data_IF_034201441158
#
_entry.id   IF_034201441158
#
_cell.length_a   1.000
_cell.length_b   1.000
_cell.length_c   1.000
_cell.angle_alpha   90.00
_cell.angle_beta   90.00
_cell.angle_gamma   90.00
#
_symmetry.space_group_name_H-M   'P 1'
#
loop_
_entity.id
_entity.type
_entity.pdbx_description
1 polymer ?
#
# COMPACT_ATOMS: atom_id res chain seq x y z
N UNK A 1 -14.53 34.26 -27.18
CA UNK A 1 -14.48 33.85 -28.61
C UNK A 1 -14.91 32.48 -28.69
N UNK A 2 -14.91 31.89 -29.42
CA UNK A 2 -15.12 30.56 -29.85
C UNK A 2 -13.70 30.04 -31.11
N UNK A 3 -13.06 29.17 -30.22
CA UNK A 3 -12.03 28.56 -31.30
C UNK A 3 -12.58 27.98 -32.44
N UNK A 4 -12.44 28.27 -33.53
CA UNK A 4 -12.55 27.42 -34.63
C UNK A 4 -11.58 26.33 -34.74
N UNK A 5 -11.63 24.83 -34.65
CA UNK A 5 -10.83 24.02 -34.95
C UNK A 5 -10.17 24.47 -36.43
N UNK A 6 -9.41 23.92 -36.61
CA UNK A 6 -8.82 23.80 -38.36
C UNK A 6 -9.17 22.59 -38.76
N UNK A 7 -9.11 21.86 -40.12
CA UNK A 7 -9.53 20.64 -40.61
C UNK A 7 -8.48 20.16 -40.29
N UNK A 8 -7.44 20.08 -40.02
CA UNK A 8 -6.12 19.35 -39.83
C UNK A 8 -6.08 18.63 -38.21
N UNK A 9 -6.65 19.66 -36.98
CA UNK A 9 -6.56 19.49 -35.97
C UNK A 9 -8.27 18.77 -35.58
N UNK A 10 -9.04 18.77 -36.39
CA UNK A 10 -10.14 17.98 -36.13
C UNK A 10 -9.60 16.33 -36.24
N UNK A 11 -8.74 16.18 -37.66
CA UNK A 11 -8.75 14.60 -37.82
C UNK A 11 -7.86 14.05 -37.09
N UNK A 12 -6.54 15.20 -36.50
CA UNK A 12 -5.51 14.83 -35.12
C UNK A 12 -6.28 14.14 -34.11
N UNK A 13 -7.39 14.87 -33.85
CA UNK A 13 -8.49 14.90 -32.42
C UNK A 13 -9.19 13.28 -32.57
N UNK A 14 -9.57 13.20 -34.02
CA UNK A 14 -10.66 12.16 -34.21
C UNK A 14 -9.55 11.13 -34.45
N UNK A 15 -8.43 10.56 -34.55
CA UNK A 15 -7.57 9.94 -34.69
C UNK A 15 -6.88 9.71 -33.53
N UNK A 16 -7.31 10.47 -32.65
CA UNK A 16 -6.36 9.90 -30.85
C UNK A 16 -7.59 9.81 -30.35
N UNK A 17 -8.33 9.92 -30.75
CA UNK A 17 -9.80 9.22 -29.75
C UNK A 17 -10.06 7.90 -30.59
N UNK A 18 -10.54 7.76 -31.84
CA UNK A 18 -10.01 6.18 -32.32
C UNK A 18 -9.19 5.29 -31.78
N UNK A 19 -7.88 5.48 -32.12
CA UNK A 19 -6.96 5.01 -31.07
C UNK A 19 -7.11 4.47 -30.27
N UNK A 20 -7.38 5.55 -28.85
CA UNK A 20 -7.74 5.63 -27.43
C UNK A 20 -9.05 4.73 -27.15
N UNK A 21 -10.09 4.91 -27.75
CA UNK A 21 -11.35 3.83 -28.14
C UNK A 21 -10.35 2.35 -28.24
N UNK A 22 -9.66 2.34 -29.10
CA UNK A 22 -9.28 0.83 -29.75
C UNK A 22 -8.36 0.27 -28.81
N UNK A 23 -7.75 1.13 -28.18
CA UNK A 23 -6.56 -0.01 -27.00
C UNK A 23 -7.43 0.28 -25.45
N UNK A 24 -8.56 0.80 -25.63
CA UNK A 24 -9.29 0.56 -24.27
C UNK A 24 -10.02 -1.04 -24.85
N UNK A 25 -10.92 -0.63 -25.67
CA UNK A 25 -11.61 -2.43 -26.54
C UNK A 25 -10.72 -3.93 -26.46
N UNK A 26 -9.46 -3.25 -26.50
CA UNK A 26 -8.30 -4.24 -27.02
C UNK A 26 -7.82 -4.76 -25.83
N UNK A 27 -7.55 -3.91 -24.84
CA UNK A 27 -7.64 -4.71 -23.31
C UNK A 27 -8.19 -4.83 -23.07
N UNK A 28 -10.15 -4.32 -22.28
CA UNK A 28 -11.19 -5.55 -22.40
C UNK A 28 -11.50 -6.75 -22.68
N UNK A 29 -11.14 -6.99 -24.13
CA UNK A 29 -11.03 -8.01 -25.00
C UNK A 29 -10.15 -9.16 -24.30
N UNK A 30 -8.63 -8.26 -24.49
CA UNK A 30 -7.56 -9.26 -23.68
C UNK A 30 -7.93 -10.10 -22.49
N UNK A 31 -8.14 -9.21 -21.42
CA UNK A 31 -8.89 -9.76 -20.40
C UNK A 31 -10.02 -10.53 -19.99
N UNK A 32 -10.97 -10.43 -21.08
CA UNK A 32 -12.04 -11.23 -21.33
C UNK A 32 -12.01 -12.45 -21.82
N UNK A 33 -10.64 -12.58 -22.70
CA UNK A 33 -10.17 -13.83 -23.68
C UNK A 33 -9.23 -14.65 -22.15
N UNK A 34 -8.49 -14.32 -21.57
CA UNK A 34 -7.69 -14.67 -20.08
C UNK A 34 -9.16 -15.36 -19.24
N UNK A 35 -10.32 -14.82 -19.11
CA UNK A 35 -11.04 -15.37 -18.40
C UNK A 35 -11.79 -16.95 -19.17
N UNK A 36 -11.56 -17.14 -20.01
CA UNK A 36 -12.02 -18.50 -20.83
C UNK A 36 -11.48 -19.83 -20.67
N UNK A 37 -10.55 -19.62 -19.56
CA UNK A 37 -9.89 -21.12 -19.05
C UNK A 37 -11.01 -21.41 -17.90
N UNK A 38 -11.61 -22.42 -18.01
CA UNK A 38 -12.36 -23.14 -16.89
C UNK A 38 -11.23 -23.77 -15.68
N UNK A 39 -11.60 -22.83 -14.90
CA UNK A 39 -11.18 -23.26 -13.53
C UNK A 39 -11.99 -22.61 -12.71
N UNK A 40 -12.87 -23.30 -11.53
CA UNK A 40 -14.14 -22.86 -10.82
C UNK A 40 -13.69 -22.39 -9.45
N UNK A 41 -13.22 -20.90 -9.73
CA UNK A 41 -12.61 -20.34 -8.37
C UNK A 41 -14.01 -19.68 -7.68
N UNK A 42 -13.95 -20.84 -6.70
CA UNK A 42 -15.35 -20.43 -5.91
C UNK A 42 -14.81 -19.48 -5.09
N UNK A 43 -15.38 -17.97 -4.74
CA UNK A 43 -15.15 -16.91 -3.84
C UNK A 43 -16.09 -17.47 -2.64
N UNK A 44 -14.84 -17.90 -1.89
CA UNK A 44 -15.07 -17.93 -1.03
C UNK A 44 -14.81 -16.70 0.03
N UNK A 45 -16.02 -15.93 0.38
CA UNK A 45 -15.92 -15.01 1.33
C UNK A 45 -15.88 -15.48 2.36
N UNK A 46 -14.18 -15.28 2.83
CA UNK A 46 -13.94 -15.56 4.28
C UNK A 46 -14.47 -13.97 5.15
N UNK A 47 -15.25 -14.15 5.58
CA UNK A 47 -15.79 -13.74 6.92
C UNK A 47 -14.84 -13.27 8.16
N UNK A 48 -14.05 -12.32 8.29
CA UNK A 48 -13.22 -11.68 9.79
C UNK A 48 -13.36 -12.53 10.61
N UNK A 49 -12.58 -13.56 10.66
CA UNK A 49 -12.21 -14.47 12.00
C UNK A 49 -10.88 -14.68 11.76
N UNK A 50 -10.04 -13.71 12.94
CA UNK A 50 -8.39 -14.02 13.21
C UNK A 50 -7.83 -14.82 12.25
N UNK A 51 -7.00 -14.65 11.56
CA UNK A 51 -5.78 -15.97 11.10
C UNK A 51 -5.08 -15.10 11.95
N UNK A 52 -4.93 -16.12 13.49
CA UNK A 52 -3.95 -16.49 14.17
C UNK A 52 -2.93 -16.70 13.18
N UNK A 53 -1.50 -15.71 13.77
CA UNK A 53 -0.30 -16.38 13.95
C UNK A 53 -0.13 -17.37 12.36
N UNK A 54 -0.15 -17.41 11.05
CA UNK A 54 -0.01 -18.14 9.87
C UNK A 54 1.26 -18.68 10.00
N UNK A 55 1.24 -20.03 10.57
CA UNK A 55 2.55 -20.65 10.90
C UNK A 55 3.91 -20.05 10.47
N UNK A 56 4.69 -18.63 10.99
CA UNK A 56 6.11 -18.26 10.79
C UNK A 56 6.92 -19.39 10.48
N UNK A 57 7.30 -19.79 9.25
CA UNK A 57 8.47 -20.76 8.94
C UNK A 57 9.18 -20.72 9.52
N UNK A 58 9.71 -21.81 10.25
CA UNK A 58 10.98 -21.67 11.10
C UNK A 58 12.08 -21.24 10.39
N UNK A 59 12.99 -21.41 11.44
CA UNK A 59 14.41 -20.58 11.32
C UNK A 59 15.15 -21.82 9.88
N UNK A 60 15.36 -20.86 9.19
CA UNK A 60 15.87 -21.60 7.97
C UNK A 60 17.31 -21.83 7.75
N UNK A 61 17.56 -22.93 7.20
CA UNK A 61 19.18 -23.43 7.29
C UNK A 61 20.44 -22.74 6.61
N UNK A 62 21.63 -22.46 7.27
CA UNK A 62 22.38 -22.12 6.82
C UNK A 62 22.46 -20.10 7.20
N UNK A 63 23.29 -19.43 6.38
CA UNK A 63 23.79 -17.59 6.43
C UNK A 63 22.30 -17.25 5.76
N UNK A 64 21.89 -16.07 6.81
CA UNK A 64 20.30 -15.52 6.62
C UNK A 64 20.79 -14.99 4.99
N UNK A 65 20.14 -14.42 4.14
CA UNK A 65 20.01 -14.57 2.94
C UNK A 65 20.27 -15.31 1.83
N UNK A 66 20.70 -16.38 2.18
CA UNK A 66 20.98 -17.71 2.00
C UNK A 66 19.89 -18.45 0.85
N UNK A 67 19.69 -19.32 0.04
CA UNK A 67 18.97 -20.07 -0.69
C UNK A 67 18.34 -20.96 0.50
N UNK A 68 18.76 -21.87 1.82
CA UNK A 68 18.28 -21.96 2.68
C UNK A 68 17.65 -21.60 3.85
N UNK A 69 18.06 -20.17 4.00
CA UNK A 69 17.82 -19.23 5.23
C UNK A 69 17.13 -17.91 4.20
N UNK A 70 16.31 -17.88 4.06
CA UNK A 70 16.45 -16.10 2.90
C UNK A 70 15.96 -15.63 4.16
N UNK A 71 16.44 -14.02 3.41
CA UNK A 71 15.81 -13.07 4.28
C UNK A 71 14.45 -12.45 4.44
N UNK A 72 13.50 -12.78 5.86
CA UNK A 72 12.25 -12.88 5.40
C UNK A 72 11.80 -11.41 5.64
N UNK A 73 10.95 -10.87 4.93
CA UNK A 73 10.49 -9.18 4.75
C UNK A 73 9.39 -9.37 4.92
N UNK A 74 8.44 -8.72 6.03
CA UNK A 74 6.97 -8.32 6.07
C UNK A 74 6.56 -7.03 5.34
N UNK A 75 5.50 -7.34 4.40
CA UNK A 75 4.67 -6.63 3.91
C UNK A 75 3.31 -6.71 3.74
N UNK A 76 2.52 -5.73 3.78
CA UNK A 76 1.10 -5.30 3.18
C UNK A 76 1.02 -5.62 1.98
N UNK A 77 -0.67 -5.96 1.89
CA UNK A 77 -1.06 -6.14 0.12
C UNK A 77 -1.01 -4.21 -0.20
N UNK A 78 -0.01 -3.79 -0.21
CA UNK A 78 0.26 -2.12 -1.24
C UNK A 78 1.08 -2.45 -1.84
N UNK A 79 0.48 -1.36 -3.34
CA UNK A 79 1.16 -1.21 -4.77
C UNK A 79 1.97 -0.58 -4.56
N UNK A 80 3.02 0.22 -3.77
CA UNK A 80 4.37 0.99 -3.49
C UNK A 80 4.98 -0.16 -3.47
N UNK A 81 4.91 -1.44 -2.81
CA UNK A 81 6.09 -3.00 -2.87
C UNK A 81 6.30 -3.38 -4.18
N UNK A 82 5.59 -3.09 -5.13
CA UNK A 82 5.51 -3.69 -6.36
C UNK A 82 7.04 -3.42 -7.37
N UNK A 83 8.07 -2.12 -6.96
CA UNK A 83 9.08 -2.37 -7.10
C UNK A 83 9.94 -3.72 -6.76
N UNK A 84 9.84 -4.19 -5.05
CA UNK A 84 10.38 -5.09 -4.82
C UNK A 84 10.28 -5.94 -5.71
N UNK A 85 9.23 -6.63 -5.21
CA UNK A 85 8.66 -7.66 -6.01
C UNK A 85 9.39 -8.36 -7.58
N UNK A 86 9.24 -7.31 -8.61
CA UNK A 86 10.19 -6.99 -10.20
C UNK A 86 11.43 -7.29 -9.92
N UNK A 87 12.41 -6.36 -8.76
CA UNK A 87 13.42 -6.70 -8.56
C UNK A 87 13.44 -8.44 -7.91
N UNK A 88 12.49 -9.26 -7.41
CA UNK A 88 12.82 -10.21 -6.77
C UNK A 88 12.52 -11.49 -8.07
N UNK A 89 12.33 -11.02 -9.19
CA UNK A 89 11.39 -11.83 -10.09
C UNK A 89 10.12 -11.97 -10.79
N UNK A 90 9.31 -10.92 -10.15
CA UNK A 90 7.65 -10.77 -9.60
C UNK A 90 7.48 -11.56 -8.85
N UNK A 91 7.98 -11.86 -7.98
CA UNK A 91 7.62 -13.55 -7.23
C UNK A 91 8.08 -12.83 -5.46
N UNK A 92 7.24 -13.62 -4.61
CA UNK A 92 7.54 -13.12 -2.99
C UNK A 92 8.47 -13.91 -3.21
N UNK A 93 9.06 -14.95 -3.39
CA UNK A 93 10.67 -15.78 -3.40
C UNK A 93 11.54 -15.82 -4.24
N UNK A 94 12.87 -15.29 -4.32
CA UNK A 94 14.03 -14.97 -5.03
C UNK A 94 14.05 -15.67 -6.26
N UNK A 95 13.78 -15.20 -7.57
CA UNK A 95 14.39 -16.41 -8.75
C UNK A 95 15.44 -16.02 -9.14
N UNK A 96 15.89 -17.42 -9.94
CA UNK A 96 17.11 -16.93 -10.83
C UNK A 96 17.43 -16.25 -11.81
N UNK A 97 18.24 -15.43 -12.26
CA UNK A 97 18.10 -14.16 -12.41
C UNK A 97 17.47 -12.78 -12.50
N UNK A 98 17.08 -12.80 -11.32
CA UNK A 98 16.31 -11.57 -10.51
C UNK A 98 17.69 -10.60 -10.32
N UNK A 99 17.30 -9.30 -9.76
CA UNK A 99 18.34 -8.22 -9.56
C UNK A 99 19.20 -8.97 -7.69
N UNK A 100 17.76 -9.50 -6.76
CA UNK A 100 18.01 -9.88 -5.91
C UNK A 100 19.02 -11.37 -5.70
N UNK A 101 18.86 -11.86 -6.46
CA UNK A 101 19.86 -13.24 -6.94
C UNK A 101 21.00 -12.83 -7.86
N UNK A 102 21.29 -11.75 -8.42
CA UNK A 102 22.18 -11.36 -9.20
C UNK A 102 23.13 -10.58 -7.89
N UNK A 103 22.70 -10.06 -6.89
CA UNK A 103 23.13 -9.18 -5.93
C UNK A 103 23.21 -10.34 -4.34
N UNK A 104 23.74 -11.53 -4.71
CA UNK A 104 23.86 -12.57 -4.11
C UNK A 104 22.63 -13.16 -2.68
N UNK A 105 21.43 -12.25 -2.79
CA UNK A 105 20.52 -12.25 -1.41
C UNK A 105 19.61 -12.86 -1.79
N UNK A 106 18.95 -13.63 -1.29
CA UNK A 106 17.88 -14.68 -1.43
C UNK A 106 16.66 -13.60 -0.26
N UNK A 107 15.64 -13.58 -0.83
CA UNK A 107 14.63 -12.62 0.30
C UNK A 107 13.40 -13.42 -0.30
N UNK A 108 12.39 -13.56 0.79
CA UNK A 108 11.31 -14.08 0.99
C UNK A 108 10.22 -12.74 1.79
N UNK A 109 9.43 -12.02 0.42
CA UNK A 109 8.51 -11.27 1.37
C UNK A 109 7.06 -11.95 1.69
N UNK A 110 6.70 -11.77 2.76
CA UNK A 110 5.74 -12.44 3.42
C UNK A 110 4.33 -11.36 3.69
N UNK A 111 3.23 -11.48 3.21
CA UNK A 111 2.13 -10.35 3.06
C UNK A 111 1.76 -10.73 4.61
N UNK A 112 1.44 -9.77 5.13
CA UNK A 112 0.80 -9.38 6.68
C UNK A 112 -0.12 -8.48 6.90
N UNK A 113 -1.61 -8.99 6.19
CA UNK A 113 -2.60 -7.99 6.12
C UNK A 113 -3.41 -7.27 7.52
N UNK A 114 -3.29 -8.52 8.19
CA UNK A 114 -3.28 -7.95 9.70
C UNK A 114 -2.13 -7.60 10.37
N UNK A 115 -1.83 -6.29 10.69
CA UNK A 115 -0.46 -6.10 11.52
C UNK A 115 -0.30 -6.52 12.68
N UNK A 116 0.03 -7.04 12.78
CA UNK A 116 0.99 -7.65 14.15
C UNK A 116 2.11 -6.34 14.62
N UNK A 117 2.25 -6.29 16.37
CA UNK A 117 3.25 -5.21 17.10
C UNK A 117 4.57 -5.90 16.45
N UNK A 118 5.25 -4.58 16.35
CA UNK A 118 6.59 -5.11 15.33
C UNK A 118 7.37 -5.98 16.70
N UNK A 119 7.01 -5.71 17.45
CA UNK A 119 8.21 -6.81 19.03
C UNK A 119 7.41 -8.17 19.00
N UNK A 120 6.37 -8.60 18.44
CA UNK A 120 5.25 -10.14 18.41
C UNK A 120 6.35 -10.28 17.15
N UNK A 121 6.17 -10.09 15.78
CA UNK A 121 7.11 -9.92 14.70
C UNK A 121 8.63 -10.63 15.08
N UNK A 122 9.25 -10.00 15.63
CA UNK A 122 10.80 -9.89 16.27
C UNK A 122 10.54 -11.26 17.48
N UNK A 123 9.82 -11.40 18.54
CA UNK A 123 9.80 -12.21 19.20
C UNK A 123 9.75 -13.74 18.75
N UNK A 124 8.68 -13.64 17.68
CA UNK A 124 8.14 -15.01 16.86
C UNK A 124 9.29 -15.54 16.21
N UNK A 125 10.52 -14.62 15.56
CA UNK A 125 11.34 -14.53 14.69
C UNK A 125 10.53 -14.69 13.21
N UNK A 126 9.40 -14.55 12.68
CA UNK A 126 8.65 -14.33 11.94
C UNK A 126 8.96 -13.54 10.47
N UNK A 127 10.10 -12.60 10.84
CA UNK A 127 10.90 -11.97 9.66
C UNK A 127 11.76 -11.34 10.34
N UNK A 128 12.57 -11.03 9.61
CA UNK A 128 14.17 -10.23 9.69
C UNK A 128 13.93 -8.65 9.88
N UNK A 129 12.84 -8.40 8.53
CA UNK A 129 12.97 -6.85 8.50
C UNK A 129 11.30 -6.95 8.45
N UNK A 130 10.53 -5.57 8.53
CA UNK A 130 9.12 -5.40 8.76
C UNK A 130 9.26 -4.03 8.09
N UNK A 131 8.56 -4.02 6.34
CA UNK A 131 8.31 -2.93 5.86
C UNK A 131 7.46 -2.05 6.22
N UNK A 132 7.24 -1.06 7.23
CA UNK A 132 6.02 -0.10 7.66
C UNK A 132 6.55 1.43 6.77
N UNK A 133 5.76 2.29 7.05
CA UNK A 133 5.76 4.04 7.09
C UNK A 133 6.65 4.53 8.36
N UNK A 134 6.88 5.46 8.28
CA UNK A 134 7.86 6.01 9.21
C UNK A 134 7.27 6.16 10.42
N UNK A 135 5.83 6.85 10.29
CA UNK A 135 4.74 7.02 11.34
C UNK A 135 4.70 5.42 12.72
N UNK A 136 4.12 4.58 11.83
CA UNK A 136 4.27 3.26 12.77
C UNK A 136 5.41 2.80 13.49
N UNK A 137 6.63 3.39 12.72
CA UNK A 137 8.30 3.20 13.22
C UNK A 137 8.08 3.66 14.84
N UNK A 138 8.04 5.28 14.81
CA UNK A 138 8.21 5.94 15.18
C UNK A 138 7.18 5.55 16.71
N UNK A 139 6.17 5.16 16.10
CA UNK A 139 5.03 4.71 17.54
C UNK A 139 5.43 3.16 18.58
N UNK A 140 5.89 2.37 17.40
CA UNK A 140 6.17 1.00 18.10
C UNK A 140 7.32 0.60 18.23
N UNK A 141 8.74 1.84 17.89
CA UNK A 141 9.70 1.53 18.23
C UNK A 141 10.05 1.75 19.91
N UNK A 142 9.68 2.72 20.61
CA UNK A 142 9.88 2.05 22.23
C UNK A 142 9.37 0.72 22.26
N UNK A 143 8.05 0.21 22.16
CA UNK A 143 7.64 -0.97 22.45
C UNK A 143 8.60 -2.21 22.15
N UNK A 144 9.24 -2.07 21.00
CA UNK A 144 10.54 -2.70 20.69
C UNK A 144 11.73 -3.04 21.38
N UNK A 145 11.79 -1.90 21.87
CA UNK A 145 13.14 -1.59 22.64
C UNK A 145 12.63 -1.87 24.03
N UNK A 146 11.15 -1.48 24.25
CA UNK A 146 11.46 -2.25 25.63
C UNK A 146 11.22 -3.96 26.00
N UNK A 147 10.43 -4.20 24.47
CA UNK A 147 10.93 -6.05 24.41
C UNK A 147 12.35 -6.44 24.39
N UNK A 148 13.30 -5.81 24.45
CA UNK A 148 14.50 -6.14 24.45
C UNK A 148 15.25 -6.48 22.86
N UNK A 149 14.60 -5.55 22.38
CA UNK A 149 15.41 -5.60 20.47
C UNK A 149 15.53 -4.35 20.31
N UNK A 150 16.82 -4.19 19.65
CA UNK A 150 17.32 -3.24 18.70
C UNK A 150 17.09 -3.17 17.41
N UNK A 151 16.27 -2.79 16.91
CA UNK A 151 15.70 -2.76 15.77
C UNK A 151 16.49 -1.43 15.34
N UNK A 152 16.46 -1.51 13.87
CA UNK A 152 17.26 -0.69 13.04
C UNK A 152 16.15 -0.33 12.24
N UNK A 153 15.74 1.23 11.85
CA UNK A 153 15.09 1.53 10.46
C UNK A 153 15.84 2.02 9.55
N UNK A 154 15.95 1.05 8.28
CA UNK A 154 16.45 1.54 7.09
C UNK A 154 15.25 2.27 5.98
N UNK A 155 15.89 3.43 6.01
CA UNK A 155 14.46 4.41 5.43
C UNK A 155 14.56 4.65 3.72
N UNK A 156 13.76 4.24 3.05
CA UNK A 156 13.18 4.24 1.59
C UNK A 156 12.77 5.24 1.59
N UNK A 157 12.90 6.24 0.20
CA UNK A 157 12.08 7.51 0.10
C UNK A 157 11.33 7.53 -1.66
N UNK A 158 10.39 7.00 -1.88
CA UNK A 158 10.28 7.18 -2.67
C UNK A 158 9.67 8.72 -3.12
N UNK A 159 8.86 8.99 -4.48
CA UNK A 159 8.69 10.27 -4.98
C UNK A 159 7.01 9.58 -5.43
N UNK A 160 6.11 9.43 -4.82
CA UNK A 160 4.77 8.29 -5.19
C UNK A 160 3.76 9.86 -5.55
N UNK A 161 3.42 9.85 -6.68
CA UNK A 161 2.33 10.99 -7.03
C UNK A 161 1.16 10.65 -6.43
N UNK A 162 0.52 10.06 -5.60
CA UNK A 162 -0.96 9.62 -5.52
C UNK A 162 -0.98 8.06 -5.19
N UNK A 163 0.04 8.04 -3.98
CA UNK A 163 -0.55 6.34 -3.73
C UNK A 163 -1.53 6.54 -2.43
N UNK A 164 -1.68 7.90 -1.82
CA UNK A 164 -2.51 7.22 -1.11
C UNK A 164 -3.82 8.42 -1.36
N UNK A 165 -5.10 8.63 -1.09
CA UNK A 165 -6.18 9.01 -0.80
C UNK A 165 -7.26 9.10 0.31
N UNK A 166 -7.70 10.66 0.14
CA UNK A 166 -9.13 10.47 1.23
C UNK A 166 -10.31 10.27 0.34
N UNK A 167 -11.04 9.66 0.60
CA UNK A 167 -12.17 8.86 0.10
C UNK A 167 -13.20 9.48 0.90
N UNK A 168 -14.24 9.74 0.48
CA UNK A 168 -15.73 10.29 1.38
C UNK A 168 -16.57 10.02 0.24
N UNK A 169 -18.09 9.02 1.16
CA UNK A 169 -18.99 8.55 0.77
C UNK A 169 -19.86 9.96 0.13
N UNK A 170 -20.44 10.83 0.96
CA UNK A 170 -20.92 11.51 1.00
C UNK A 170 -20.55 12.34 -0.54
N UNK A 171 -20.98 12.41 -1.34
CA UNK A 171 -21.24 13.46 -2.39
C UNK A 171 -21.44 14.96 -2.14
N UNK A 172 -21.47 15.42 -0.88
CA UNK A 172 -21.38 17.12 -0.88
C UNK A 172 -19.98 17.29 -0.24
N UNK A 173 -19.39 16.41 -0.38
CA UNK A 173 -17.63 16.46 0.47
C UNK A 173 -17.05 16.26 -0.72
N UNK A 174 -15.87 17.28 -1.59
CA UNK A 174 -15.74 17.44 -2.77
C UNK A 174 -14.32 17.98 -2.89
N UNK A 175 -14.22 18.38 -1.85
CA UNK A 175 -12.90 19.24 -1.42
C UNK A 175 -12.62 19.29 0.48
N UNK A 176 -11.56 19.94 0.53
CA UNK A 176 -11.11 19.12 2.43
C UNK A 176 -11.89 21.04 2.61
N UNK A 177 -12.20 21.57 2.39
CA UNK A 177 -13.13 22.55 2.91
C UNK A 177 -14.30 22.55 3.19
N UNK A 178 -14.89 21.40 2.51
CA UNK A 178 -16.28 20.60 2.95
C UNK A 178 -16.02 19.61 4.19
N UNK A 179 -15.24 19.54 4.94
CA UNK A 179 -15.31 19.05 5.78
C UNK A 179 -15.52 19.28 6.97
N UNK A 180 -14.95 21.00 7.19
CA UNK A 180 -15.26 22.27 8.12
C UNK A 180 -16.73 21.91 8.52
N UNK A 181 -16.64 21.76 10.11
CA UNK A 181 -18.39 21.05 10.68
C UNK A 181 -18.43 19.77 10.81
N UNK A 182 -17.52 19.13 10.48
CA UNK A 182 -17.55 17.67 10.30
C UNK A 182 -16.99 16.86 10.93
N UNK A 183 -17.25 16.06 11.99
CA UNK A 183 -16.46 14.42 12.24
C UNK A 183 -15.86 13.55 11.14
N UNK A 184 -14.52 13.39 11.13
CA UNK A 184 -13.67 12.99 10.71
C UNK A 184 -13.23 11.75 11.35
N UNK A 185 -13.72 10.69 10.80
CA UNK A 185 -12.88 8.89 11.71
C UNK A 185 -11.80 8.76 11.25
N UNK A 186 -10.83 8.27 11.65
CA UNK A 186 -9.67 8.29 11.15
C UNK A 186 -8.67 7.21 12.84
N UNK A 187 -7.56 6.12 12.60
CA UNK A 187 -6.72 6.07 13.16
C UNK A 187 -5.41 7.03 13.54
N UNK A 188 -5.59 7.31 14.94
CA UNK A 188 -4.56 8.50 15.75
C UNK A 188 -3.10 7.70 15.29
N UNK A 189 -2.40 8.91 14.88
CA UNK A 189 -0.80 8.44 14.20
C UNK A 189 -0.31 7.76 13.52
N UNK A 190 -1.26 7.63 12.26
CA UNK A 190 -0.63 7.22 11.09
C UNK A 190 -0.88 7.74 10.02
N UNK A 191 -0.27 7.54 9.01
CA UNK A 191 -0.69 8.01 7.58
C UNK A 191 -1.95 8.47 7.32
N UNK A 192 -2.86 8.10 7.68
CA UNK A 192 -4.21 8.68 7.30
C UNK A 192 -4.44 9.75 8.21
N UNK A 193 -3.63 10.23 10.00
CA UNK A 193 -4.07 11.21 10.63
C UNK A 193 -3.10 12.04 9.84
N UNK A 194 -1.67 11.56 9.65
CA UNK A 194 -1.22 12.53 9.37
C UNK A 194 -1.20 13.54 7.88
N UNK A 195 -1.56 13.05 6.90
CA UNK A 195 -2.67 13.32 5.71
C UNK A 195 -3.22 13.98 5.78
N UNK A 196 -4.70 13.98 6.39
CA UNK A 196 -5.69 14.73 7.05
C UNK A 196 -5.57 15.87 7.32
N UNK A 197 -4.34 16.27 8.56
CA UNK A 197 -4.25 17.17 8.96
C UNK A 197 -3.45 17.82 8.28
N UNK A 198 -2.34 17.73 7.17
CA UNK A 198 -1.37 18.48 6.66
C UNK A 198 -2.74 18.76 5.28
N UNK A 199 -3.54 18.22 4.53
CA UNK A 199 -4.68 18.67 3.80
C UNK A 199 -5.36 19.80 4.26
N UNK A 200 -5.32 19.83 5.71
CA UNK A 200 -6.26 20.78 6.56
C UNK A 200 -5.84 22.18 7.19
N UNK A 201 -4.02 21.71 6.61
CA UNK A 201 -3.72 22.83 7.10
C UNK A 201 -3.05 23.56 6.43
N UNK A 202 -2.82 23.19 5.02
CA UNK A 202 -2.83 23.53 3.62
C UNK A 202 -3.90 23.36 2.71
N UNK A 203 -5.19 23.70 3.38
CA UNK A 203 -6.53 24.29 2.82
C UNK A 203 -6.74 26.06 3.12
N UNK A 204 -7.96 26.76 2.24
CA UNK A 204 -7.99 27.53 2.28
C UNK A 204 -9.33 28.01 3.41
N UNK A 205 -9.35 27.00 4.18
CA UNK A 205 -9.85 26.80 5.34
C UNK A 205 -9.48 28.41 6.39
N UNK A 206 -10.40 29.53 7.38
CA UNK A 206 -9.87 29.98 8.12
C UNK A 206 -9.50 29.37 9.54
N UNK A 207 -8.77 29.78 10.27
CA UNK A 207 -8.65 29.14 11.48
C UNK A 207 -9.80 28.84 12.48
N UNK A 208 -10.74 29.45 12.53
CA UNK A 208 -11.82 29.11 13.56
C UNK A 208 -12.82 27.49 12.29
N UNK A 209 -12.58 27.48 11.12
CA UNK A 209 -13.21 26.54 10.23
C UNK A 209 -12.19 25.43 11.00
N UNK A 210 -10.86 25.27 10.22
CA UNK A 210 -10.03 24.21 11.14
C UNK A 210 -10.31 23.76 12.66
N UNK A 211 -10.59 24.66 13.09
CA UNK A 211 -11.13 24.07 14.40
C UNK A 211 -12.55 23.61 14.53
N UNK A 212 -13.30 23.57 13.46
CA UNK A 212 -14.61 23.62 13.80
C UNK A 212 -14.45 21.85 13.22
N UNK A 213 -13.61 21.14 13.03
CA UNK A 213 -13.45 20.00 12.78
C UNK A 213 -13.13 19.13 14.05
N UNK A 214 -13.83 17.68 14.06
CA UNK A 214 -13.61 16.98 15.12
C UNK A 214 -13.23 15.35 14.75
N UNK A 215 -11.57 15.46 15.29
CA UNK A 215 -11.29 14.05 14.75
C UNK A 215 -11.79 13.08 16.04
N UNK A 216 -12.22 11.60 15.23
CA UNK A 216 -13.08 11.01 15.93
C UNK A 216 -11.84 9.39 15.81
N UNK A 217 -11.21 9.16 16.48
CA UNK A 217 -10.19 8.02 16.92
C UNK A 217 -11.00 6.72 16.96
N UNK A 218 -10.86 6.08 15.75
CA UNK A 218 -11.41 4.64 15.94
C UNK A 218 -10.06 3.97 16.24
N UNK A 219 -10.22 2.51 16.76
CA UNK A 219 -9.48 1.12 17.50
C UNK A 219 -9.00 0.94 15.76
N UNK A 220 -7.68 0.29 15.86
CA UNK A 220 -7.21 -0.46 14.76
C UNK A 220 -8.17 -1.55 14.20
N UNK A 221 -9.32 -2.29 15.80
CA UNK A 221 -9.73 -3.65 15.53
C UNK A 221 -11.25 -3.05 15.45
N UNK A 222 -11.75 -2.21 15.22
CA UNK A 222 -12.68 -1.52 14.49
C UNK A 222 -12.98 -0.91 13.20
N UNK A 223 -12.42 -1.44 12.13
CA UNK A 223 -11.91 -0.81 10.98
C UNK A 223 -11.75 -2.02 9.74
#
# INVERSE_FOLDING_TARGET
MAVKLTPFAKILIGGIVLLGAGSVLWNLYKNRKAEGGDETAAATQTDGKTTSAAAYSGKGEGVLGSAGNPLKVSIVSFHGYAPALVANGQSLKTQPGSIFDKEGVNVEFIIQDDLPAIATVFEAGAAQCIWRTSDYWAQEQPNLRNAGHDGKAVMIVDNTRGADAIIAKDPAIRKVEDLAGRKVALLQFTLSHGMTSDAIDNSSLSARKKQSLEYVFINGEDG
#
